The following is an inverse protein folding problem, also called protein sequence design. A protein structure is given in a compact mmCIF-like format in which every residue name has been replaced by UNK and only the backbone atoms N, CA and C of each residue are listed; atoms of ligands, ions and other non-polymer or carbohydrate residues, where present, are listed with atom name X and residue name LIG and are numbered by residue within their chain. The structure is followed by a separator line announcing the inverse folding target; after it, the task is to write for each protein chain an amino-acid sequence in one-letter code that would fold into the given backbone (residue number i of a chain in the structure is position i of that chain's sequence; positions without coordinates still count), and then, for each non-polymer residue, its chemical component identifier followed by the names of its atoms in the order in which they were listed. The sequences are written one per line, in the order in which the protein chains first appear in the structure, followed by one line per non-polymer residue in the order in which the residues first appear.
data_IF_286495913976
#
_entry.id   IF_286495913976
#
_cell.length_a   1.000
_cell.length_b   1.000
_cell.length_c   1.000
_cell.angle_alpha   90.00
_cell.angle_beta   90.00
_cell.angle_gamma   90.00
#
_symmetry.space_group_name_H-M   'P 1'
#
loop_
_entity.id
_entity.type
_entity.pdbx_description
1 polymer ?
#
# COMPACT_ATOMS: atom_id res chain seq x y z
N UNK A 1 1.86 -10.32 14.46
CA UNK A 1 3.33 -10.14 13.41
C UNK A 1 3.38 -8.80 12.46
N UNK A 2 4.51 -8.21 12.82
CA UNK A 2 4.07 -7.36 11.95
C UNK A 2 3.89 -7.08 10.62
N UNK A 3 4.10 -8.19 9.98
CA UNK A 3 4.00 -8.17 8.31
C UNK A 3 2.35 -8.33 8.15
N UNK A 4 1.53 -8.71 9.19
CA UNK A 4 0.21 -8.56 8.80
C UNK A 4 -0.27 -7.21 8.67
N UNK A 5 -0.08 -5.78 9.22
CA UNK A 5 -0.37 -4.39 9.19
C UNK A 5 -0.02 -4.13 7.88
N UNK A 6 0.98 -4.33 7.23
CA UNK A 6 1.57 -3.89 5.43
C UNK A 6 0.75 -4.27 4.86
N UNK A 7 0.34 -6.33 4.71
CA UNK A 7 -0.67 -6.66 3.81
C UNK A 7 -2.17 -6.08 3.56
N UNK A 8 -2.68 -5.33 4.86
CA UNK A 8 -3.85 -4.45 4.64
C UNK A 8 -3.38 -3.33 3.82
N UNK A 9 -2.23 -2.50 3.45
CA UNK A 9 -2.01 -1.53 3.06
C UNK A 9 -1.80 -1.71 1.33
N UNK A 10 -1.47 -2.92 1.22
CA UNK A 10 -0.71 -3.35 0.21
C UNK A 10 -1.63 -4.01 -0.60
N UNK A 11 -2.76 -4.35 -0.12
CA UNK A 11 -4.24 -4.93 -0.64
C UNK A 11 -5.38 -4.31 -1.19
N UNK A 12 -5.69 -5.03 -2.12
CA UNK A 12 -6.87 -4.81 -3.20
C UNK A 12 -8.32 -5.22 -2.56
N UNK A 13 -9.20 -3.97 -2.13
CA UNK A 13 -10.20 -4.19 -1.48
C UNK A 13 -11.54 -5.02 -2.45
N UNK A 14 -11.10 -5.67 -3.52
CA UNK A 14 -12.07 -5.80 -4.91
C UNK A 14 -11.88 -7.60 -4.87
N UNK A 15 -10.45 -8.01 -4.45
CA UNK A 15 -10.13 -9.20 -4.67
C UNK A 15 -9.22 -9.29 -3.47
N UNK A 16 -9.04 -8.81 -2.20
CA UNK A 16 -8.46 -8.74 -0.81
C UNK A 16 -7.04 -9.86 -0.93
N UNK A 17 -6.82 -9.59 -2.26
CA UNK A 17 -5.22 -9.87 -2.39
C UNK A 17 -4.36 -8.91 -2.33
N UNK A 18 -2.91 -9.23 -2.96
CA UNK A 18 -2.16 -7.68 -2.47
C UNK A 18 -1.67 -7.32 -4.05
N UNK A 19 -1.86 -5.74 -4.24
CA UNK A 19 -1.78 -5.09 -5.45
C UNK A 19 -1.45 -6.26 -6.68
N UNK A 20 -1.93 -6.24 -8.21
CA UNK A 20 -1.16 -6.41 -9.13
C UNK A 20 -2.07 -5.47 -10.47
N UNK A 21 -0.75 -4.54 -10.81
CA UNK A 21 -0.84 -3.04 -11.50
C UNK A 21 -1.76 -2.41 -10.85
N UNK A 22 -1.18 -1.90 -9.48
CA UNK A 22 -2.11 -1.21 -8.78
C UNK A 22 -2.71 0.34 -9.71
N UNK A 23 -3.94 0.74 -9.46
CA UNK A 23 -4.43 2.11 -10.06
C UNK A 23 -4.70 2.98 -8.74
N UNK A 24 -4.62 4.47 -8.55
CA UNK A 24 -5.16 4.93 -8.19
C UNK A 24 -6.42 5.87 -8.65
N UNK A 25 -7.74 6.05 -7.87
CA UNK A 25 -8.70 7.08 -8.10
C UNK A 25 -8.20 8.50 -7.78
N UNK A 26 -9.01 9.56 -8.43
CA UNK A 26 -8.96 10.56 -7.45
C UNK A 26 -9.34 11.23 -6.26
N UNK A 27 -10.16 9.83 -5.90
CA UNK A 27 -10.39 10.26 -4.39
C UNK A 27 -9.69 9.46 -3.50
N UNK A 28 -8.03 8.82 -3.85
CA UNK A 28 -6.92 8.28 -3.07
C UNK A 28 -7.41 6.81 -3.46
N UNK A 29 -8.35 6.40 -3.24
CA UNK A 29 -8.67 4.47 -3.21
C UNK A 29 -7.87 4.10 -4.26
N UNK A 30 -7.35 2.93 -4.06
CA UNK A 30 -6.38 2.05 -5.20
C UNK A 30 -6.81 0.27 -5.52
N UNK A 31 -6.98 0.32 -7.01
CA UNK A 31 -7.33 -1.20 -6.61
C UNK A 31 -6.14 -1.78 -7.81
N UNK A 32 -6.21 -3.29 -7.93
CA UNK A 32 -5.90 -3.56 -8.77
C UNK A 32 -6.49 -3.26 -10.38
N UNK A 33 -5.65 -2.99 -11.87
CA UNK A 33 -5.98 -2.35 -12.62
C UNK A 33 -7.21 -3.35 -13.37
N UNK A 34 -7.27 -4.68 -13.02
CA UNK A 34 -8.06 -5.58 -13.85
C UNK A 34 -9.49 -5.45 -12.76
N UNK A 35 -9.06 -5.60 -11.58
CA UNK A 35 -10.37 -5.66 -10.65
C UNK A 35 -11.30 -4.23 -11.03
N UNK A 36 -10.45 -2.98 -11.05
CA UNK A 36 -11.11 -1.96 -11.17
C UNK A 36 -11.95 -2.14 -12.42
N UNK A 37 -11.61 -2.24 -13.28
CA UNK A 37 -11.81 -2.22 -14.98
C UNK A 37 -13.07 -3.18 -14.94
N UNK A 38 -13.25 -4.66 -14.53
CA UNK A 38 -14.16 -5.21 -14.35
C UNK A 38 -15.37 -4.64 -13.34
N UNK A 39 -15.22 -4.30 -12.12
CA UNK A 39 -16.12 -3.74 -11.51
C UNK A 39 -16.97 -2.36 -12.33
N UNK A 40 -16.36 -1.64 -13.12
CA UNK A 40 -16.73 -0.39 -13.61
C UNK A 40 -17.79 -0.87 -15.00
N UNK A 41 -17.08 -2.26 -15.62
CA UNK A 41 -18.00 -3.02 -16.94
C UNK A 41 -19.26 -3.46 -16.19
N UNK A 42 -19.07 -4.03 -15.20
CA UNK A 42 -20.43 -4.92 -14.71
C UNK A 42 -21.04 -3.62 -13.97
N UNK A 43 -21.00 -2.63 -13.39
CA UNK A 43 -21.61 -1.80 -12.96
C UNK A 43 -22.13 -0.50 -13.97
N UNK A 44 -21.86 -0.41 -14.71
CA UNK A 44 -21.70 0.79 -16.49
C UNK A 44 -22.00 1.65 -16.27
N UNK A 45 -20.68 1.97 -14.57
CA UNK A 45 -20.59 3.65 -14.36
C UNK A 45 -18.84 3.86 -13.92
N UNK A 46 -17.82 4.71 -13.65
CA UNK A 46 -16.85 4.86 -13.19
C UNK A 46 -16.83 4.94 -11.34
N UNK A 47 -17.37 4.93 -10.58
CA UNK A 47 -17.34 5.06 -9.10
C UNK A 47 -16.41 4.49 -8.53
N UNK A 48 -16.02 4.78 -7.51
CA UNK A 48 -14.86 4.07 -6.46
C UNK A 48 -15.78 3.12 -5.99
N UNK A 49 -15.35 1.84 -6.07
CA UNK A 49 -15.73 0.61 -5.22
C UNK A 49 -15.98 1.04 -3.67
N UNK A 50 -15.40 1.34 -3.27
CA UNK A 50 -15.01 1.92 -1.87
C UNK A 50 -16.10 2.83 -1.60
N UNK A 51 -15.76 4.33 -1.90
CA UNK A 51 -16.45 5.55 -1.40
C UNK A 51 -17.68 5.98 -2.34
N UNK A 52 -17.57 5.26 -3.35
CA UNK A 52 -18.73 5.53 -4.56
C UNK A 52 -18.73 6.76 -5.40
N UNK A 53 -17.50 7.65 -4.63
CA UNK A 53 -17.36 9.07 -5.69
C UNK A 53 -16.92 8.59 -7.12
N UNK A 54 -17.58 9.35 -8.24
CA UNK A 54 -17.25 9.34 -8.82
C UNK A 54 -15.74 9.35 -9.63
N UNK A 55 -15.37 8.65 -10.60
CA UNK A 55 -14.00 8.99 -11.14
C UNK A 55 -14.04 9.61 -11.90
N UNK A 56 -13.27 10.63 -12.09
CA UNK A 56 -12.66 11.63 -12.71
C UNK A 56 -11.64 11.59 -14.30
N UNK A 57 -11.14 10.07 -13.74
CA UNK A 57 -10.09 9.94 -14.83
C UNK A 57 -10.50 8.81 -16.03
N UNK A 58 -10.13 10.00 -16.89
CA UNK A 58 -10.54 8.50 -18.40
C UNK A 58 -9.57 7.19 -18.69
N UNK A 59 -8.37 7.73 -18.10
CA UNK A 59 -7.48 6.53 -18.31
C UNK A 59 -6.50 6.70 -17.07
N UNK A 60 -6.44 4.67 -17.05
CA UNK A 60 -6.02 4.28 -15.83
C UNK A 60 -4.36 4.31 -15.95
N UNK A 61 -3.79 4.92 -15.33
CA UNK A 61 -1.94 5.07 -15.23
C UNK A 61 -2.15 3.81 -13.86
N UNK A 62 -0.95 3.02 -14.08
CA UNK A 62 0.02 2.55 -12.96
C UNK A 62 0.81 2.80 -12.22
N UNK A 63 -0.26 3.14 -10.86
CA UNK A 63 0.96 3.62 -9.58
C UNK A 63 2.05 2.78 -9.46
N UNK A 64 3.61 3.41 -9.96
CA UNK A 64 4.17 2.40 -10.01
C UNK A 64 5.04 2.29 -8.25
N UNK A 65 5.10 3.12 -7.72
CA UNK A 65 5.61 2.86 -6.58
C UNK A 65 4.60 1.88 -5.62
N UNK A 66 3.39 2.38 -5.63
CA UNK A 66 2.51 0.97 -5.01
C UNK A 66 3.01 -0.28 -5.52
N UNK A 67 2.87 -0.39 -6.91
CA UNK A 67 3.48 -1.87 -7.72
C UNK A 67 5.12 -2.34 -6.97
N UNK A 68 6.03 -1.52 -7.05
CA UNK A 68 6.80 -1.72 -6.31
C UNK A 68 7.35 -2.40 -5.12
N UNK A 69 6.32 -1.56 -4.18
CA UNK A 69 5.91 -1.92 -2.47
C UNK A 69 5.33 -3.72 -2.85
N UNK A 70 4.10 -3.92 -3.28
CA UNK A 70 3.34 -4.77 -3.81
C UNK A 70 4.39 -5.87 -4.22
N UNK A 71 5.23 -5.66 -5.12
CA UNK A 71 6.04 -6.64 -5.56
C UNK A 71 7.09 -7.26 -4.86
N UNK A 72 7.57 -6.16 -3.80
CA UNK A 72 8.38 -6.20 -2.81
C UNK A 72 8.12 -7.39 -1.70
N UNK A 73 6.84 -6.89 -1.44
CA UNK A 73 6.09 -7.91 -0.28
C UNK A 73 5.95 -9.12 -0.57
N UNK A 74 5.57 -9.25 -2.14
CA UNK A 74 5.12 -10.99 -2.26
C UNK A 74 6.26 -11.79 -3.22
N UNK A 75 7.67 -11.03 -3.09
CA UNK A 75 8.67 -11.58 -3.83
C UNK A 75 8.74 -11.35 -5.28
N UNK A 76 7.52 -10.56 -6.43
CA UNK A 76 7.86 -10.79 -7.55
C UNK A 76 8.39 -10.06 -8.05
N UNK A 77 9.70 -9.77 -7.76
CA UNK A 77 10.58 -9.07 -8.72
C UNK A 77 11.08 -9.63 -9.88
N UNK A 78 10.82 -8.92 -11.05
CA UNK A 78 11.39 -9.20 -11.70
C UNK A 78 13.25 -9.05 -12.15
N UNK A 79 13.79 -9.86 -11.94
CA UNK A 79 14.99 -9.67 -11.99
C UNK A 79 15.66 -8.63 -12.94
N UNK A 80 15.33 -7.25 -13.36
CA UNK A 80 15.86 -6.52 -13.94
C UNK A 80 17.50 -5.54 -13.86
N UNK A 81 18.24 -5.92 -13.40
CA UNK A 81 19.95 -5.58 -12.84
C UNK A 81 20.34 -4.63 -13.66
N UNK A 82 19.93 -3.46 -13.43
CA UNK A 82 21.11 -2.23 -13.86
C UNK A 82 20.49 -1.23 -12.31
N UNK A 83 21.36 -1.45 -11.16
CA UNK A 83 21.22 -0.22 -10.07
C UNK A 83 22.60 -0.75 -8.94
N UNK A 84 23.76 -0.53 -8.75
CA UNK A 84 24.80 -0.76 -8.32
C UNK A 84 24.40 -0.99 -6.55
N UNK A 85 24.47 -2.41 -6.33
CA UNK A 85 25.10 -2.43 -4.73
C UNK A 85 24.87 -1.51 -4.03
N UNK A 86 23.58 -1.37 -3.56
CA UNK A 86 23.34 -1.51 -2.06
C UNK A 86 21.94 -1.97 -1.92
N UNK A 87 22.48 -2.87 -0.85
CA UNK A 87 21.50 -3.78 -0.18
C UNK A 87 20.58 -2.84 0.26
N UNK A 88 19.59 -1.72 0.09
CA UNK A 88 18.56 -1.54 0.97
C UNK A 88 17.69 -2.79 1.51
N UNK A 89 18.23 -3.43 2.16
CA UNK A 89 17.56 -4.55 2.97
C UNK A 89 16.20 -3.94 3.81
N UNK A 90 15.25 -3.66 3.04
CA UNK A 90 14.11 -2.59 4.04
C UNK A 90 13.52 -4.70 4.91
N UNK A 91 14.58 -4.18 5.63
CA UNK A 91 14.24 -5.15 7.59
C UNK A 91 12.91 -4.20 7.52
N UNK A 92 11.63 -5.09 8.00
CA UNK A 92 10.99 -4.94 9.04
C UNK A 92 11.15 -4.45 10.55
N UNK A 93 12.62 -3.54 10.76
CA UNK A 93 12.49 -2.70 11.78
C UNK A 93 12.25 -1.48 11.65
N UNK A 94 10.42 -1.22 11.44
CA UNK A 94 9.76 -0.58 11.63
C UNK A 94 10.02 -0.41 13.70
N UNK A 95 10.67 0.69 14.13
CA UNK A 95 10.45 1.02 15.42
C UNK A 95 9.09 1.35 15.54
N UNK A 96 8.42 0.77 16.41
CA UNK A 96 7.08 0.76 16.51
C UNK A 96 6.31 2.23 16.13
N UNK A 97 6.02 2.69 15.12
CA UNK A 97 5.30 4.19 15.18
C UNK A 97 3.27 3.56 15.37
N UNK A 98 3.59 4.24 16.60
CA UNK A 98 2.03 3.97 17.30
C UNK A 98 1.44 2.82 17.09
N UNK A 99 1.34 2.03 18.16
CA UNK A 99 0.08 1.61 19.01
C UNK A 99 -0.31 2.92 19.76
N UNK A 100 -1.16 3.64 19.91
CA UNK A 100 -1.58 4.53 20.84
C UNK A 100 -3.12 3.47 21.43
N UNK A 101 -2.72 2.78 21.99
CA UNK A 101 -4.27 1.88 23.53
C UNK A 101 -3.35 1.81 24.74
N UNK A 102 -3.69 2.69 25.63
CA UNK A 102 -3.58 2.55 27.15
C UNK A 102 -3.55 0.90 27.41
N UNK A 103 -3.29 0.02 28.60
CA UNK A 103 -2.71 0.59 29.52
C UNK A 103 -1.38 -0.31 30.05
N UNK A 104 -0.37 0.54 30.77
CA UNK A 104 0.83 -0.27 31.82
C UNK A 104 2.27 0.72 31.40
N UNK A 105 1.70 1.39 32.76
CA UNK A 105 2.75 2.64 32.88
C UNK A 105 4.13 1.60 33.06
N UNK A 106 5.06 2.58 32.89
CA UNK A 106 6.44 2.53 33.28
C UNK A 106 7.82 3.14 32.43
N UNK A 107 8.10 4.57 32.83
CA UNK A 107 9.05 5.63 32.51
C UNK A 107 8.44 6.23 31.15
N UNK A 108 7.82 7.06 31.13
CA UNK A 108 8.13 8.54 30.39
C UNK A 108 8.65 9.22 31.29
N UNK A 109 10.35 9.98 31.57
CA UNK A 109 11.03 10.24 31.64
C UNK A 109 12.42 10.55 31.14
N UNK A 110 13.15 11.33 31.11
CA UNK A 110 14.95 11.90 30.61
C UNK A 110 14.89 11.43 29.28
N UNK A 111 14.70 12.06 28.39
CA UNK A 111 15.85 12.52 27.37
C UNK A 111 15.47 13.06 26.25
N UNK A 112 14.82 14.30 26.57
CA UNK A 112 14.58 15.76 25.77
C UNK A 112 15.28 16.30 26.47
N UNK A 113 16.69 16.88 25.97
CA UNK A 113 17.98 17.55 26.08
C UNK A 113 19.34 16.75 25.56
N UNK A 114 19.39 17.73 24.74
CA UNK A 114 21.19 17.62 24.03
C UNK A 114 21.15 16.28 23.10
N UNK A 115 21.18 16.69 21.81
CA UNK A 115 22.44 17.91 20.84
C UNK A 115 20.99 17.79 19.61
#
# INVERSE_FOLDING_TARGET
SPCVVLDNYLSCHVCSETFRDPVSLSCGHSFCSSCLQKFWEQTKNKNCPICKGKSSKNVLFVNFALKQLADSFTGRRKSESYLTEKEVAVVCNIPKLFCVDDVAGALMTEFIIAV
#
